data_IF_607907028599
#
_entry.id   IF_607907028599
#
_cell.length_a   1.000
_cell.length_b   1.000
_cell.length_c   1.000
_cell.angle_alpha   90.00
_cell.angle_beta   90.00
_cell.angle_gamma   90.00
#
_symmetry.space_group_name_H-M   'P 1'
#
loop_
_entity.id
_entity.type
_entity.pdbx_description
1 polymer ?
#
# COMPACT_ATOMS: atom_id res chain seq x y z
N UNK A 1 -15.58 -9.42 -11.03
CA UNK A 1 -14.74 -8.38 -10.25
C UNK A 1 -14.37 -8.22 -9.37
N UNK A 2 -15.22 -6.92 -8.46
CA UNK A 2 -14.91 -6.19 -7.19
C UNK A 2 -15.14 -7.78 -5.96
N UNK A 3 -16.22 -8.55 -5.99
CA UNK A 3 -16.35 -9.75 -5.29
C UNK A 3 -15.22 -10.83 -4.86
N UNK A 4 -14.49 -10.79 -6.39
CA UNK A 4 -13.20 -11.72 -6.33
C UNK A 4 -12.15 -11.02 -5.81
N UNK A 5 -11.70 -9.38 -5.54
CA UNK A 5 -10.77 -9.12 -5.54
C UNK A 5 -10.81 -9.32 -3.75
N UNK A 6 -12.43 -8.73 -3.42
CA UNK A 6 -12.46 -9.49 -1.68
C UNK A 6 -12.01 -10.42 -1.05
N UNK A 7 -12.37 -11.44 -1.96
CA UNK A 7 -11.91 -12.98 -2.02
C UNK A 7 -10.60 -13.47 -1.46
N UNK A 8 -10.05 -12.48 -2.56
CA UNK A 8 -8.60 -12.64 -3.05
C UNK A 8 -8.01 -12.30 -1.54
N UNK A 9 -8.35 -10.74 -1.48
CA UNK A 9 -7.89 -9.70 0.16
C UNK A 9 -8.39 -10.92 1.26
N UNK A 10 -9.16 -11.46 1.33
CA UNK A 10 -9.65 -12.38 2.53
C UNK A 10 -8.78 -13.67 2.36
N UNK A 11 -8.35 -14.42 1.38
CA UNK A 11 -7.25 -15.63 1.85
C UNK A 11 -5.86 -14.89 1.74
N UNK A 12 -5.32 -13.61 1.33
CA UNK A 12 -4.37 -12.55 1.54
C UNK A 12 -3.95 -12.24 3.05
N UNK A 13 -5.31 -12.78 4.23
CA UNK A 13 -5.21 -11.87 5.20
C UNK A 13 -4.82 -10.14 5.52
N UNK A 14 -5.82 -9.66 4.29
CA UNK A 14 -5.82 -8.21 4.19
C UNK A 14 -7.40 -7.92 5.19
N UNK A 15 -6.94 -7.23 6.00
CA UNK A 15 -7.75 -6.59 7.30
C UNK A 15 -9.12 -5.66 6.49
N UNK A 16 -8.59 -4.99 5.52
CA UNK A 16 -8.93 -4.00 4.91
C UNK A 16 -8.99 -3.69 3.29
N UNK A 17 -9.66 -3.43 2.83
CA UNK A 17 -9.86 -3.50 1.63
C UNK A 17 -10.91 -2.07 0.99
N UNK A 18 -10.42 -1.16 -0.17
CA UNK A 18 -11.07 0.31 -0.12
C UNK A 18 -10.88 0.37 -1.83
N UNK A 19 -11.92 1.09 -2.38
CA UNK A 19 -11.90 1.42 -4.05
C UNK A 19 -11.76 3.22 -4.09
N UNK A 20 -10.98 3.58 -4.67
CA UNK A 20 -11.39 4.97 -4.37
C UNK A 20 -10.57 5.84 -6.14
N UNK A 21 -11.47 6.43 -6.27
CA UNK A 21 -11.28 7.43 -7.66
C UNK A 21 -9.91 7.66 -7.32
N UNK A 22 -9.08 7.84 -8.72
CA UNK A 22 -7.68 8.40 -8.96
C UNK A 22 -7.75 10.15 -9.52
N UNK A 23 -8.71 10.69 -8.55
CA UNK A 23 -9.26 11.94 -8.66
C UNK A 23 -7.53 12.60 -8.03
N UNK A 24 -7.72 13.72 -8.03
CA UNK A 24 -6.13 14.37 -7.94
C UNK A 24 -6.35 14.62 -6.14
N UNK A 25 -5.59 14.68 -5.20
CA UNK A 25 -5.38 14.96 -3.79
C UNK A 25 -5.30 16.11 -3.87
N UNK A 26 -6.28 16.99 -3.28
CA UNK A 26 -6.76 18.38 -3.21
C UNK A 26 -5.74 19.06 -1.69
N UNK A 27 -5.97 20.10 -1.82
CA UNK A 27 -5.18 20.89 -0.56
C UNK A 27 -6.48 20.52 1.01
N UNK A 28 -7.91 20.13 0.94
CA UNK A 28 -8.08 19.35 1.65
C UNK A 28 -7.51 18.64 2.39
N UNK A 29 -6.94 17.62 1.70
CA UNK A 29 -6.35 16.46 2.53
C UNK A 29 -5.04 16.49 2.60
N UNK A 30 -3.81 17.26 1.85
CA UNK A 30 -2.57 17.58 1.60
C UNK A 30 -2.34 19.07 2.33
N UNK A 31 -3.23 20.13 2.58
CA UNK A 31 -2.86 21.44 3.32
C UNK A 31 -2.42 22.13 1.92
N UNK A 32 -1.09 21.79 1.56
CA UNK A 32 -1.06 22.93 0.76
C UNK A 32 0.03 22.02 -0.55
N UNK A 33 -0.27 22.22 -1.24
CA UNK A 33 -0.28 21.56 -2.76
C UNK A 33 1.26 22.08 -3.65
N UNK A 34 1.66 23.66 -3.06
CA UNK A 34 2.59 23.88 -3.52
C UNK A 34 4.14 23.21 -2.99
N UNK A 35 3.65 22.66 -1.58
CA UNK A 35 4.80 22.28 -0.70
C UNK A 35 4.09 20.76 -0.64
N UNK A 36 3.48 20.21 -1.33
CA UNK A 36 3.02 18.54 -1.38
C UNK A 36 4.40 18.08 -1.85
N UNK A 37 5.29 16.98 -1.22
CA UNK A 37 6.70 16.48 -2.11
C UNK A 37 6.02 14.92 -2.60
N UNK A 38 4.78 14.59 -2.29
CA UNK A 38 4.21 13.06 -2.25
C UNK A 38 3.73 13.32 -4.52
N UNK A 39 3.13 12.11 -4.75
CA UNK A 39 2.88 12.09 -6.08
C UNK A 39 1.50 11.83 -6.22
N UNK A 40 1.01 12.67 -7.05
CA UNK A 40 -0.50 12.22 -7.51
C UNK A 40 -0.92 10.82 -8.09
N UNK A 41 -2.00 10.15 -8.24
CA UNK A 41 -2.48 9.09 -8.72
C UNK A 41 -1.82 9.16 -9.75
N UNK A 42 -2.43 9.79 -11.02
CA UNK A 42 -2.28 9.80 -12.10
C UNK A 42 -0.83 10.41 -12.64
N UNK A 43 0.12 10.51 -12.18
CA UNK A 43 1.43 10.56 -12.04
C UNK A 43 2.15 9.24 -11.85
N UNK A 44 1.41 8.76 -11.34
CA UNK A 44 2.05 7.01 -11.34
C UNK A 44 1.13 6.15 -12.62
N UNK A 45 0.30 6.42 -12.80
CA UNK A 45 -0.75 5.71 -13.60
C UNK A 45 -1.96 6.55 -14.35
N UNK A 46 -1.21 7.49 -15.31
CA UNK A 46 -2.46 8.24 -16.05
C UNK A 46 -3.24 8.12 -16.42
N UNK A 47 -3.30 6.40 -17.52
CA UNK A 47 -4.92 6.31 -17.58
C UNK A 47 -5.70 5.57 -16.19
N UNK A 48 -4.98 5.55 -15.08
CA UNK A 48 -5.82 4.65 -13.89
C UNK A 48 -7.46 5.51 -13.86
N UNK A 49 -8.15 4.94 -13.24
CA UNK A 49 -9.55 4.62 -12.69
C UNK A 49 -9.86 4.73 -11.51
N UNK A 50 -8.73 4.06 -10.60
CA UNK A 50 -9.29 3.26 -9.21
C UNK A 50 -7.90 3.03 -8.19
N UNK A 51 -7.90 3.85 -7.60
CA UNK A 51 -6.71 3.19 -6.32
C UNK A 51 -7.26 1.99 -5.41
N UNK A 52 -6.65 0.89 -5.78
CA UNK A 52 -7.02 -0.24 -4.43
C UNK A 52 -6.33 0.01 -3.27
N UNK A 53 -6.57 0.32 -1.78
CA UNK A 53 -6.03 0.49 -0.96
C UNK A 53 -6.24 -0.26 0.30
N UNK A 54 -5.22 -1.42 0.89
CA UNK A 54 -5.27 -2.34 1.40
C UNK A 54 -4.66 -1.85 3.03
N UNK A 55 -5.26 -2.14 3.64
CA UNK A 55 -4.47 -2.46 5.19
C UNK A 55 -4.41 -3.83 6.10
N UNK A 56 -3.03 -3.97 6.67
CA UNK A 56 -2.93 -4.99 7.34
C UNK A 56 -2.73 -5.05 8.89
N UNK A 57 -3.03 -5.73 9.95
CA UNK A 57 -2.70 -5.54 11.34
C UNK A 57 -1.56 -6.02 11.95
N UNK A 58 -0.42 -5.17 11.98
CA UNK A 58 0.77 -6.03 12.16
C UNK A 58 1.09 -6.33 13.93
N UNK A 59 0.01 -6.34 14.53
CA UNK A 59 0.23 -6.87 15.40
C UNK A 59 0.01 -5.39 16.85
N UNK A 60 0.15 -5.77 18.04
CA UNK A 60 0.31 -4.93 19.37
C UNK A 60 1.01 -6.06 20.64
N UNK A 61 2.23 -6.34 19.45
CA UNK A 61 3.27 -6.91 20.19
C UNK A 61 4.29 -5.61 20.66
N UNK A 62 4.84 -5.82 21.70
CA UNK A 62 5.94 -4.70 22.47
C UNK A 62 6.90 -5.71 22.69
N UNK A 63 8.09 -5.06 22.07
CA UNK A 63 9.15 -5.87 22.89
C UNK A 63 9.82 -5.25 24.20
N UNK A 64 10.72 -5.80 24.92
CA UNK A 64 11.19 -5.02 26.11
C UNK A 64 12.32 -4.08 25.78
N UNK A 65 12.16 -3.18 26.12
CA UNK A 65 13.03 -2.15 25.81
C UNK A 65 13.35 -1.20 26.66
N UNK A 66 15.23 -1.16 26.96
CA UNK A 66 16.04 -0.73 28.15
C UNK A 66 16.90 0.09 27.75
N UNK A 67 17.79 0.31 28.59
CA UNK A 67 19.04 0.85 28.14
C UNK A 67 20.18 0.26 27.73
N UNK A 68 19.42 -1.21 27.76
CA UNK A 68 20.12 -1.73 27.07
C UNK A 68 19.97 -2.59 25.68
N UNK A 69 18.51 -2.49 25.59
CA UNK A 69 18.38 -2.66 24.16
C UNK A 69 17.41 -1.66 23.66
N UNK A 70 17.85 -1.59 22.08
CA UNK A 70 17.51 -0.87 21.30
C UNK A 70 16.32 -0.86 21.31
N UNK A 71 15.05 -0.14 20.69
CA UNK A 71 13.84 -0.51 19.54
C UNK A 71 14.12 -0.86 18.54
N UNK A 72 13.04 -1.85 17.97
CA UNK A 72 13.07 -1.53 16.28
C UNK A 72 11.69 -1.56 16.14
N UNK A 73 11.47 -1.36 14.97
CA UNK A 73 9.99 -0.51 14.03
C UNK A 73 9.40 -2.35 14.18
N UNK A 74 8.02 -2.37 14.61
CA UNK A 74 7.09 -3.21 14.45
C UNK A 74 6.71 -3.99 12.93
N UNK A 75 7.21 -3.25 12.19
CA UNK A 75 6.90 -3.46 10.83
C UNK A 75 8.31 -4.17 10.53
N UNK A 76 9.52 -3.94 11.16
CA UNK A 76 10.65 -5.11 11.03
C UNK A 76 10.37 -6.24 11.54
N UNK A 77 9.67 -6.33 12.71
CA UNK A 77 9.25 -7.60 13.61
C UNK A 77 8.65 -8.28 12.99
N UNK A 78 7.28 -7.68 12.32
CA UNK A 78 6.08 -8.59 11.70
C UNK A 78 6.67 -9.22 10.09
N UNK A 79 8.04 -9.56 9.98
CA UNK A 79 8.60 -10.51 9.47
C UNK A 79 8.68 -9.45 7.51
N UNK A 80 9.16 -8.12 7.89
CA UNK A 80 9.82 -7.12 7.14
C UNK A 80 8.42 -6.29 5.65
N UNK A 81 8.36 -5.33 5.24
CA UNK A 81 7.27 -4.83 4.60
C UNK A 81 7.50 -5.58 3.68
N UNK A 82 8.10 -6.21 2.61
CA UNK A 82 7.79 -6.89 1.49
C UNK A 82 6.64 -7.84 1.93
N UNK A 83 6.94 -8.50 3.73
CA UNK A 83 5.52 -9.38 3.51
C UNK A 83 4.34 -8.75 3.55
N UNK A 84 4.42 -7.62 3.80
CA UNK A 84 2.76 -6.90 4.12
C UNK A 84 2.37 -6.55 2.54
N UNK A 85 3.14 -6.94 1.61
CA UNK A 85 2.41 -6.32 0.01
C UNK A 85 2.93 -7.55 -0.81
N UNK A 86 2.97 -8.48 -0.14
CA UNK A 86 2.85 -9.76 -0.86
C UNK A 86 1.18 -10.38 -1.21
N UNK A 87 0.55 -10.04 -0.26
CA UNK A 87 -0.77 -10.35 -0.13
C UNK A 87 -1.38 -9.77 -1.44
N UNK A 88 -0.95 -8.60 -1.74
CA UNK A 88 -1.85 -8.38 -3.32
C UNK A 88 -1.35 -8.46 -4.86
N UNK A 89 -0.12 -9.44 -4.87
CA UNK A 89 0.24 -10.51 -5.92
C UNK A 89 -0.81 -10.97 -6.27
N UNK A 90 -1.66 -11.72 -5.97
CA UNK A 90 -2.80 -12.36 -6.53
C UNK A 90 -3.61 -11.51 -7.14
N UNK A 91 -4.35 -10.33 -6.33
CA UNK A 91 -5.02 -9.48 -7.05
C UNK A 91 -4.39 -9.06 -8.17
N UNK A 92 -3.51 -8.32 -8.04
CA UNK A 92 -2.85 -7.96 -9.34
C UNK A 92 -2.58 -8.84 -10.49
N UNK A 93 -2.26 -10.16 -10.17
CA UNK A 93 -2.32 -11.03 -11.34
C UNK A 93 -4.41 -11.28 -12.10
N UNK A 94 -4.97 -11.38 -10.94
CA UNK A 94 -6.09 -11.01 -11.39
C UNK A 94 -6.68 -10.24 -12.23
N UNK A 95 -6.31 -9.14 -11.88
CA UNK A 95 -6.68 -7.98 -12.70
C UNK A 95 -5.78 -8.03 -14.37
N UNK A 96 -4.66 -8.47 -13.96
CA UNK A 96 -4.04 -8.17 -14.91
C UNK A 96 -4.55 -9.61 -16.50
N UNK A 97 -5.01 -10.89 -15.57
CA UNK A 97 -5.85 -11.98 -16.35
C UNK A 97 -7.19 -11.63 -16.88
N UNK A 98 -7.66 -10.36 -16.27
CA UNK A 98 -9.08 -9.76 -17.02
C UNK A 98 -8.88 -8.87 -17.68
N UNK A 99 -7.61 -8.77 -18.46
CA UNK A 99 -7.11 -7.36 -19.05
C UNK A 99 -6.92 -6.18 -18.77
N UNK A 100 -6.80 -5.95 -17.52
CA UNK A 100 -6.57 -4.78 -17.03
C UNK A 100 -4.99 -4.36 -16.49
N UNK A 101 -4.22 -3.53 -16.39
CA UNK A 101 -3.18 -2.51 -16.05
C UNK A 101 -3.48 -2.18 -14.57
N UNK A 102 -2.34 -3.15 -13.76
CA UNK A 102 -2.63 -3.17 -12.42
C UNK A 102 -1.19 -2.98 -11.79
N UNK A 103 -0.71 -2.07 -10.93
CA UNK A 103 0.50 -1.73 -10.50
C UNK A 103 0.65 -1.78 -8.99
N UNK A 104 0.95 -2.54 -8.60
CA UNK A 104 1.12 -2.31 -6.87
C UNK A 104 2.29 -0.78 -6.61
N UNK A 105 1.82 -0.24 -5.77
CA UNK A 105 3.08 0.83 -5.37
C UNK A 105 3.46 0.68 -3.90
N UNK A 106 4.39 0.18 -3.77
CA UNK A 106 4.99 -0.42 -2.70
C UNK A 106 6.53 0.44 -1.91
N UNK A 107 6.70 1.34 -2.77
CA UNK A 107 7.67 2.20 -2.30
C UNK A 107 9.55 1.51 -2.42
N UNK A 108 9.49 0.25 -2.55
CA UNK A 108 10.72 -0.09 -2.94
C UNK A 108 11.02 -0.24 -4.04
N UNK A 109 9.92 -0.34 -5.12
CA UNK A 109 10.55 0.53 -6.22
C UNK A 109 10.87 1.16 -7.31
N UNK A 110 10.71 2.11 -5.87
CA UNK A 110 11.23 4.05 -6.00
C UNK A 110 12.37 4.16 -5.81
N UNK A 111 12.62 4.14 -7.13
CA UNK A 111 13.80 4.93 -8.23
C UNK A 111 14.83 6.30 -7.12
N UNK A 112 13.61 6.97 -6.76
CA UNK A 112 13.59 8.16 -5.97
C UNK A 112 13.62 8.28 -4.80
N UNK A 113 13.56 7.21 -3.84
CA UNK A 113 13.49 7.35 -2.63
C UNK A 113 14.20 7.12 -1.44
N UNK A 114 15.79 7.40 -2.30
CA UNK A 114 17.02 7.55 -1.35
C UNK A 114 17.78 9.73 -1.20
N UNK A 115 17.49 9.77 -0.47
CA UNK A 115 18.32 11.09 -0.53
C UNK A 115 20.05 11.13 -0.53
#
# INVERSE_FOLDING_TARGET
MKNKIIELSKQGKVDEIRFINTDDLTEEYIGDLGKFAGRQPKEIMPEAKTVIVFSTYIGKFVTDFSARYGRTSRLVLSGYYANIVKPLIPIQEFLISEGYKAHIVDGESDEVSIP
#
